data_IF_977188747579
#
_entry.id   IF_977188747579
#
_cell.length_a   1.000
_cell.length_b   1.000
_cell.length_c   1.000
_cell.angle_alpha   90.00
_cell.angle_beta   90.00
_cell.angle_gamma   90.00
#
_symmetry.space_group_name_H-M   'P 1'
#
loop_
_entity.id
_entity.type
_entity.pdbx_description
1 polymer ?
#
# COMPACT_ATOMS: atom_id res chain seq x y z
N UNK A 1 -48.28 48.69 4.41
CA UNK A 1 -48.29 47.36 4.73
C UNK A 1 -49.29 46.68 5.86
N UNK A 2 -49.79 46.01 5.61
CA UNK A 2 -51.30 45.33 5.82
C UNK A 2 -50.71 44.39 7.44
N UNK A 3 -51.59 44.11 8.27
CA UNK A 3 -51.11 43.60 9.12
C UNK A 3 -50.89 41.76 7.99
N UNK A 4 -51.86 41.58 7.71
CA UNK A 4 -51.97 40.06 6.79
C UNK A 4 -50.61 40.07 5.90
N UNK A 5 -50.09 41.22 5.44
CA UNK A 5 -49.31 41.35 4.59
C UNK A 5 -47.75 40.88 5.38
N UNK A 6 -47.79 41.85 6.36
CA UNK A 6 -46.47 41.53 7.93
C UNK A 6 -46.67 40.40 8.42
N UNK A 7 -47.53 39.52 8.53
CA UNK A 7 -47.55 38.23 8.98
C UNK A 7 -47.23 37.46 8.22
N UNK A 8 -47.79 37.79 6.65
CA UNK A 8 -47.59 36.72 5.76
C UNK A 8 -45.62 36.31 5.11
N UNK A 9 -45.12 37.50 5.36
CA UNK A 9 -43.58 37.87 5.31
C UNK A 9 -43.42 37.32 6.24
N UNK A 10 -43.49 37.53 7.20
CA UNK A 10 -42.97 36.98 8.71
C UNK A 10 -42.91 35.68 8.42
N UNK A 11 -44.24 34.70 8.47
CA UNK A 11 -44.35 33.11 8.22
C UNK A 11 -43.32 32.90 7.49
N UNK A 12 -43.43 33.40 6.06
CA UNK A 12 -42.23 33.07 5.10
C UNK A 12 -40.37 33.23 5.39
N UNK A 13 -40.04 34.29 6.31
CA UNK A 13 -39.11 34.22 7.08
C UNK A 13 -38.82 33.03 7.90
N UNK A 14 -39.86 32.51 8.56
CA UNK A 14 -39.60 31.49 9.78
C UNK A 14 -40.11 30.01 8.89
N UNK A 15 -40.20 29.51 8.03
CA UNK A 15 -40.83 28.77 6.86
C UNK A 15 -39.26 27.01 7.27
N UNK A 16 -38.57 27.12 7.57
CA UNK A 16 -37.49 26.78 7.85
C UNK A 16 -37.50 25.82 9.28
N UNK A 17 -38.72 26.36 9.69
CA UNK A 17 -38.98 25.91 11.47
C UNK A 17 -40.16 25.04 11.25
N UNK A 18 -40.52 24.37 12.93
CA UNK A 18 -41.34 23.62 13.00
C UNK A 18 -43.15 24.16 12.99
N UNK A 19 -44.11 23.83 12.19
CA UNK A 19 -45.23 25.20 11.88
C UNK A 19 -45.99 25.28 13.83
N UNK A 20 -45.61 24.45 14.66
CA UNK A 20 -46.14 24.66 15.91
C UNK A 20 -44.95 26.10 16.70
N UNK A 21 -43.96 26.24 16.18
CA UNK A 21 -43.01 27.25 16.38
C UNK A 21 -43.26 28.33 15.37
N UNK A 22 -43.63 28.42 14.20
CA UNK A 22 -44.31 29.30 13.43
C UNK A 22 -45.40 29.79 13.68
N UNK A 23 -46.01 29.61 14.12
CA UNK A 23 -47.43 29.92 14.17
C UNK A 23 -47.64 30.73 15.63
N UNK A 24 -46.81 30.13 17.07
CA UNK A 24 -46.37 31.20 18.35
C UNK A 24 -45.84 32.04 17.99
N UNK A 25 -44.62 32.52 17.13
CA UNK A 25 -44.12 33.46 16.82
C UNK A 25 -44.98 34.31 16.11
N UNK A 26 -45.99 34.19 15.30
CA UNK A 26 -46.78 34.72 14.32
C UNK A 26 -47.94 35.47 15.08
N UNK A 27 -48.68 34.58 15.75
CA UNK A 27 -49.23 34.72 17.21
C UNK A 27 -49.00 35.15 18.14
N UNK A 28 -47.81 35.79 18.59
CA UNK A 28 -47.23 37.03 19.45
C UNK A 28 -47.26 38.19 18.62
N UNK A 29 -47.05 38.15 17.55
CA UNK A 29 -47.00 39.85 16.59
C UNK A 29 -48.37 40.08 16.18
N UNK A 30 -49.44 39.20 16.08
CA UNK A 30 -50.47 39.49 15.76
C UNK A 30 -51.11 39.90 16.74
N UNK A 31 -51.35 39.84 17.99
CA UNK A 31 -51.88 40.14 19.51
C UNK A 31 -51.11 41.23 19.80
N UNK A 32 -49.85 41.73 19.46
CA UNK A 32 -48.93 43.13 19.55
C UNK A 32 -49.47 44.03 18.82
N UNK A 33 -50.23 43.59 17.44
CA UNK A 33 -50.95 44.73 16.17
C UNK A 33 -51.93 45.00 16.74
N UNK A 34 -52.51 43.63 17.30
CA UNK A 34 -53.99 44.01 17.70
C UNK A 34 -54.50 44.73 19.14
N UNK A 35 -53.35 44.31 19.90
CA UNK A 35 -53.46 45.97 21.27
C UNK A 35 -53.16 47.19 20.60
N UNK A 36 -52.36 47.36 19.33
CA UNK A 36 -52.12 48.84 19.31
C UNK A 36 -53.29 49.30 18.80
N UNK A 37 -54.04 48.45 17.82
CA UNK A 37 -55.56 48.62 16.90
C UNK A 37 -56.82 49.36 18.08
N UNK A 38 -56.77 48.26 19.01
CA UNK A 38 -57.72 48.51 20.28
C UNK A 38 -57.27 49.73 21.21
N UNK A 39 -56.20 49.88 21.04
CA UNK A 39 -55.48 51.21 21.94
C UNK A 39 -56.13 52.51 21.14
N UNK A 40 -56.67 52.31 19.66
CA UNK A 40 -57.19 53.64 18.97
C UNK A 40 -56.27 53.74 18.15
N UNK A 41 -54.95 52.79 17.58
CA UNK A 41 -54.07 53.22 16.39
C UNK A 41 -54.45 52.71 15.21
N UNK A 42 -54.27 53.55 14.25
CA UNK A 42 -54.70 52.49 12.49
C UNK A 42 -53.42 51.36 12.35
N UNK A 43 -54.16 50.56 11.47
CA UNK A 43 -53.42 49.04 11.56
C UNK A 43 -51.91 49.30 11.00
N UNK A 44 -52.17 50.76 10.02
CA UNK A 44 -50.67 50.81 8.96
C UNK A 44 -49.81 51.39 9.88
N UNK A 45 -49.74 52.29 10.39
CA UNK A 45 -49.10 52.88 11.83
C UNK A 45 -49.32 51.72 12.88
N UNK A 46 -49.53 50.72 13.24
CA UNK A 46 -49.29 50.07 14.39
C UNK A 46 -48.26 49.37 13.58
N UNK A 47 -48.43 48.50 12.45
CA UNK A 47 -47.47 47.70 11.86
C UNK A 47 -45.89 48.77 11.38
N UNK A 48 -46.30 49.54 11.47
CA UNK A 48 -45.02 51.00 10.73
C UNK A 48 -44.23 50.93 12.11
N UNK A 49 -45.00 51.06 13.39
CA UNK A 49 -44.25 50.92 14.56
C UNK A 49 -42.96 49.58 15.19
N UNK A 50 -43.81 48.35 13.89
CA UNK A 50 -42.77 47.53 14.11
C UNK A 50 -41.64 47.17 13.48
N UNK A 51 -40.36 46.37 13.57
CA UNK A 51 -39.42 45.77 13.07
C UNK A 51 -40.00 45.25 11.48
N UNK A 52 -38.83 45.66 10.64
CA UNK A 52 -39.02 44.50 9.50
C UNK A 52 -39.41 43.47 9.45
N UNK A 53 -40.08 42.87 8.89
CA UNK A 53 -40.53 41.08 8.65
C UNK A 53 -39.33 40.02 8.50
N UNK A 54 -38.36 40.84 8.25
CA UNK A 54 -37.19 40.54 7.56
C UNK A 54 -36.11 40.47 8.79
N UNK A 55 -36.13 41.20 9.57
CA UNK A 55 -35.37 41.79 10.52
C UNK A 55 -35.86 41.32 11.83
N UNK A 56 -37.34 40.71 12.46
CA UNK A 56 -38.15 40.12 13.11
C UNK A 56 -37.72 38.71 13.09
N UNK A 57 -37.90 38.21 11.98
CA UNK A 57 -37.52 36.85 11.47
C UNK A 57 -35.94 36.59 12.29
N UNK A 58 -34.61 37.54 11.54
CA UNK A 58 -33.58 37.03 11.97
C UNK A 58 -33.67 37.37 13.42
N UNK A 59 -34.58 38.11 14.67
CA UNK A 59 -33.95 38.03 15.98
C UNK A 59 -35.02 36.59 16.22
N UNK A 60 -35.89 36.51 15.99
CA UNK A 60 -36.29 35.31 16.19
C UNK A 60 -35.12 33.96 16.24
N UNK A 61 -34.73 33.71 14.98
CA UNK A 61 -33.97 32.74 14.70
C UNK A 61 -32.51 32.72 15.63
N UNK A 62 -32.37 34.56 16.13
CA UNK A 62 -31.48 35.44 16.76
C UNK A 62 -31.49 34.37 18.32
N UNK A 63 -32.77 34.00 18.63
CA UNK A 63 -32.84 33.86 20.03
C UNK A 63 -33.20 32.19 20.28
N UNK A 64 -33.66 31.74 19.31
CA UNK A 64 -33.69 30.16 19.50
C UNK A 64 -32.52 29.59 19.71
N UNK A 65 -32.78 28.43 20.41
CA UNK A 65 -31.39 27.26 20.90
C UNK A 65 -30.70 26.58 19.76
N UNK A 66 -29.81 26.74 20.03
CA UNK A 66 -28.73 25.90 18.75
C UNK A 66 -29.15 24.60 18.45
N UNK A 67 -29.34 24.38 19.01
CA UNK A 67 -30.41 22.87 18.37
C UNK A 67 -31.66 23.32 17.35
N UNK A 68 -32.47 24.03 17.21
CA UNK A 68 -33.57 24.03 16.36
C UNK A 68 -32.52 24.45 15.20
N UNK A 69 -31.76 26.26 15.38
CA UNK A 69 -30.98 26.30 14.41
C UNK A 69 -29.97 25.28 13.54
N UNK A 70 -29.56 24.60 13.56
CA UNK A 70 -28.48 23.93 13.30
C UNK A 70 -29.76 22.94 12.43
N UNK A 71 -30.66 22.34 13.07
CA UNK A 71 -31.75 21.77 11.87
C UNK A 71 -32.74 22.97 10.99
N UNK A 72 -32.76 23.78 11.54
CA UNK A 72 -32.74 24.77 9.88
C UNK A 72 -32.22 25.06 9.31
N UNK A 73 -30.35 25.12 9.32
CA UNK A 73 -29.53 25.08 8.72
C UNK A 73 -29.61 23.92 7.54
N UNK A 74 -30.35 23.21 8.03
CA UNK A 74 -30.16 21.12 7.27
C UNK A 74 -31.41 21.22 6.54
N UNK A 75 -32.21 21.84 6.63
CA UNK A 75 -33.48 22.05 6.13
C UNK A 75 -34.05 23.04 5.12
N UNK A 76 -33.05 24.23 4.79
CA UNK A 76 -32.67 25.38 3.91
C UNK A 76 -32.45 24.49 2.75
N UNK A 77 -33.46 25.27 1.66
CA UNK A 77 -33.07 24.35 0.33
C UNK A 77 -32.22 25.61 -0.56
N UNK A 78 -30.49 25.75 -0.30
CA UNK A 78 -29.76 26.42 -0.42
C UNK A 78 -28.92 25.66 -1.52
N UNK A 79 -29.07 24.14 -1.70
CA UNK A 79 -28.52 23.07 -2.85
C UNK A 79 -29.61 22.57 -3.57
N UNK A 80 -30.11 22.89 -4.84
CA UNK A 80 -31.13 22.34 -5.33
C UNK A 80 -31.40 20.96 -5.41
N UNK A 81 -32.37 20.81 -4.73
CA UNK A 81 -32.75 19.20 -4.09
C UNK A 81 -32.83 18.04 -5.17
N UNK A 82 -33.41 18.58 -6.38
CA UNK A 82 -33.70 17.80 -7.54
C UNK A 82 -31.96 17.09 -7.94
N UNK A 83 -30.91 18.23 -8.20
CA UNK A 83 -29.50 17.65 -8.63
C UNK A 83 -29.42 16.24 -7.22
N UNK A 84 -29.07 16.42 -6.36
CA UNK A 84 -29.24 15.67 -5.46
C UNK A 84 -29.76 14.44 -5.22
N UNK A 85 -30.87 14.21 -5.47
CA UNK A 85 -32.23 13.22 -5.62
C UNK A 85 -31.95 12.55 -7.03
N UNK A 86 -31.24 13.29 -7.95
CA UNK A 86 -31.16 12.86 -9.24
C UNK A 86 -30.11 11.80 -9.65
N UNK A 87 -28.96 12.54 -9.01
CA UNK A 87 -27.36 11.72 -8.34
C UNK A 87 -28.03 10.82 -7.22
N UNK A 88 -28.71 10.28 -6.73
CA UNK A 88 -29.05 9.51 -5.31
C UNK A 88 -29.88 8.34 -6.25
N UNK A 89 -30.35 8.50 -7.31
CA UNK A 89 -31.29 7.49 -8.26
C UNK A 89 -30.13 7.18 -9.16
N UNK A 90 -29.25 7.89 -9.93
CA UNK A 90 -28.50 7.63 -10.65
C UNK A 90 -27.04 6.33 -9.95
N UNK A 91 -27.09 6.75 -8.96
CA UNK A 91 -26.47 5.96 -8.22
C UNK A 91 -26.52 4.61 -7.43
N UNK A 92 -28.02 4.59 -7.35
CA UNK A 92 -28.72 3.27 -6.77
C UNK A 92 -28.89 2.56 -8.45
N UNK A 93 -29.35 3.14 -9.98
CA UNK A 93 -29.61 2.55 -10.93
C UNK A 93 -28.33 1.84 -11.58
N UNK A 94 -27.10 2.79 -11.01
CA UNK A 94 -25.54 2.44 -11.55
C UNK A 94 -25.09 1.45 -10.40
N UNK A 95 -25.84 1.53 -9.53
CA UNK A 95 -24.85 0.35 -8.22
C UNK A 95 -24.48 -0.66 -8.72
N UNK A 96 -25.81 -1.67 -9.80
CA UNK A 96 -25.04 -3.15 -10.10
C UNK A 96 -23.29 -2.95 -10.98
N UNK A 97 -23.71 -1.56 -11.88
CA UNK A 97 -22.22 -1.52 -12.40
C UNK A 97 -21.26 -0.83 -12.06
N UNK A 98 -21.14 -0.04 -11.28
CA UNK A 98 -20.38 0.65 -10.20
C UNK A 98 -19.63 0.11 -9.08
N UNK A 99 -20.91 -0.35 -8.23
CA UNK A 99 -20.38 -1.10 -7.45
C UNK A 99 -19.33 -2.84 -7.70
N UNK A 100 -19.45 -3.63 -8.78
CA UNK A 100 -18.64 -4.79 -8.92
C UNK A 100 -17.48 -3.98 -9.76
N UNK A 101 -17.37 -2.41 -10.64
CA UNK A 101 -16.10 -2.13 -11.04
C UNK A 101 -15.38 -1.58 -9.45
N UNK A 102 -15.86 -1.06 -8.66
CA UNK A 102 -14.79 -0.46 -7.50
C UNK A 102 -14.40 -1.19 -6.60
N UNK A 103 -15.06 -2.59 -7.04
CA UNK A 103 -14.52 -3.84 -5.60
C UNK A 103 -13.51 -4.42 -7.33
N UNK A 104 -13.67 -4.44 -8.76
CA UNK A 104 -12.46 -4.95 -9.56
C UNK A 104 -11.18 -4.09 -9.25
N UNK A 105 -11.39 -2.89 -9.01
CA UNK A 105 -10.13 -2.19 -8.88
C UNK A 105 -9.55 -2.42 -7.65
N UNK A 106 -10.59 -2.14 -6.53
CA UNK A 106 -9.63 -2.78 -5.29
C UNK A 106 -9.15 -4.30 -5.15
N UNK A 107 -9.69 -5.16 -5.52
CA UNK A 107 -8.72 -6.71 -5.77
C UNK A 107 -7.46 -6.55 -6.87
N UNK A 108 -7.85 -5.66 -7.46
CA UNK A 108 -6.59 -5.66 -9.01
C UNK A 108 -5.68 -5.07 -8.08
N UNK A 109 -5.60 -3.77 -6.82
CA UNK A 109 -4.51 -3.30 -6.41
C UNK A 109 -4.13 -3.93 -5.42
N UNK A 110 -5.00 -5.15 -4.31
CA UNK A 110 -4.36 -6.18 -3.87
C UNK A 110 -3.82 -6.91 -4.06
N UNK A 111 -3.96 -7.45 -5.46
CA UNK A 111 -3.43 -8.44 -6.14
C UNK A 111 -1.92 -8.08 -6.63
N UNK A 112 -1.82 -7.08 -7.21
CA UNK A 112 -0.47 -6.19 -7.30
C UNK A 112 0.62 -6.16 -6.35
N UNK A 113 -0.29 -5.72 -4.86
CA UNK A 113 0.48 -5.67 -3.51
C UNK A 113 1.26 -7.54 -3.78
N UNK A 114 0.03 -8.51 -4.05
CA UNK A 114 0.04 -9.50 -3.12
C UNK A 114 1.46 -10.22 -4.45
N UNK A 115 1.36 -9.89 -5.61
CA UNK A 115 2.65 -9.91 -6.42
C UNK A 115 3.68 -9.38 -6.19
N UNK A 116 3.78 -8.00 -5.79
CA UNK A 116 5.06 -7.34 -5.54
C UNK A 116 5.76 -8.30 -4.03
N UNK A 117 4.55 -8.44 -3.29
CA UNK A 117 5.70 -9.18 -1.91
C UNK A 117 6.10 -10.31 -2.18
N UNK A 118 5.41 -11.20 -3.22
CA UNK A 118 5.55 -12.61 -3.89
C UNK A 118 7.23 -12.43 -4.32
N UNK A 119 7.37 -11.45 -5.60
CA UNK A 119 8.18 -11.38 -6.45
C UNK A 119 9.81 -10.47 -5.48
N UNK A 120 9.33 -10.06 -4.18
CA UNK A 120 10.11 -9.90 -2.91
C UNK A 120 10.67 -11.10 -2.04
N UNK A 121 9.49 -11.71 -1.96
CA UNK A 121 10.20 -12.91 -1.35
C UNK A 121 11.05 -13.98 -1.88
N UNK A 122 10.82 -14.58 -3.54
CA UNK A 122 11.60 -14.61 -4.28
C UNK A 122 12.68 -14.55 -4.69
N UNK A 123 12.68 -13.06 -5.24
CA UNK A 123 14.16 -12.57 -4.79
C UNK A 123 14.83 -13.01 -3.52
N UNK A 124 14.54 -12.20 -2.34
CA UNK A 124 15.31 -12.62 -1.13
C UNK A 124 15.26 -14.35 -1.17
N UNK A 125 14.61 -15.36 -1.06
CA UNK A 125 14.79 -16.48 -1.10
C UNK A 125 16.10 -17.40 -2.18
N UNK A 126 16.04 -16.48 -3.56
CA UNK A 126 17.40 -16.86 -4.47
C UNK A 126 18.48 -16.51 -3.48
N UNK A 127 18.75 -15.01 -3.61
CA UNK A 127 19.72 -14.37 -2.70
C UNK A 127 20.17 -15.64 -1.76
N UNK A 128 19.65 -15.45 -0.83
CA UNK A 128 20.07 -16.79 0.57
C UNK A 128 19.94 -17.59 -0.64
N UNK A 129 19.12 -18.38 -1.32
CA UNK A 129 19.84 -19.74 -1.69
C UNK A 129 21.13 -20.07 -2.35
N UNK A 130 21.32 -19.00 -2.78
CA UNK A 130 22.96 -18.87 -3.92
C UNK A 130 23.94 -18.81 -2.76
N UNK A 131 23.46 -18.02 -1.72
CA UNK A 131 24.61 -17.79 -0.64
C UNK A 131 24.94 -19.63 0.30
N UNK A 132 23.79 -20.40 0.23
CA UNK A 132 24.56 -21.39 0.55
C UNK A 132 25.58 -22.35 -0.55
N UNK A 133 25.60 -21.65 -1.64
CA UNK A 133 26.76 -22.08 -2.22
C UNK A 133 28.30 -22.44 -1.71
N UNK A 134 28.10 -21.61 -0.85
CA UNK A 134 30.14 -21.50 -0.20
C UNK A 134 30.27 -22.45 0.58
N UNK A 135 29.08 -22.66 1.96
CA UNK A 135 29.06 -24.06 2.47
C UNK A 135 29.02 -25.10 1.60
N UNK A 136 28.13 -25.21 0.61
CA UNK A 136 27.91 -26.41 -0.16
C UNK A 136 29.54 -26.73 -0.62
N UNK A 137 29.70 -25.51 -1.06
CA UNK A 137 31.19 -25.95 -2.32
C UNK A 137 32.64 -26.46 -0.70
N UNK A 138 32.59 -26.14 0.25
CA UNK A 138 33.42 -26.24 1.44
C UNK A 138 33.23 -27.35 1.69
N UNK A 139 32.10 -28.31 1.80
CA UNK A 139 31.42 -30.17 1.65
C UNK A 139 32.00 -30.51 0.32
N UNK A 140 32.50 -29.86 -0.57
CA UNK A 140 33.17 -30.75 -1.87
C UNK A 140 34.33 -30.62 -1.83
N UNK A 141 35.01 -29.84 -1.39
CA UNK A 141 36.28 -29.61 -0.88
C UNK A 141 36.62 -31.14 -0.02
N UNK A 142 35.72 -31.10 1.27
CA UNK A 142 36.43 -31.95 2.22
C UNK A 142 35.30 -33.30 1.57
N UNK A 143 35.00 -33.55 1.06
CA UNK A 143 34.25 -34.51 0.07
C UNK A 143 35.84 -34.75 -1.46
N UNK A 144 35.83 -34.52 -1.69
CA UNK A 144 36.66 -34.46 -3.00
C UNK A 144 38.46 -34.82 -2.04
N UNK A 145 39.10 -34.27 -1.44
CA UNK A 145 39.89 -34.69 0.00
C UNK A 145 39.67 -36.16 0.30
N UNK A 146 38.51 -36.72 0.81
CA UNK A 146 38.08 -38.13 1.33
C UNK A 146 38.17 -38.99 -0.21
N UNK A 147 37.90 -38.04 -1.20
CA UNK A 147 37.56 -39.34 -2.53
C UNK A 147 39.29 -39.48 -3.27
N UNK A 148 40.08 -38.61 -2.75
CA UNK A 148 41.29 -38.59 -3.86
C UNK A 148 41.36 -37.21 -5.12
N UNK A 149 40.19 -37.11 -5.09
CA UNK A 149 39.61 -36.14 -6.39
C UNK A 149 39.94 -34.51 -5.96
N UNK A 150 41.50 -34.33 -6.03
CA UNK A 150 41.98 -32.83 -6.45
C UNK A 150 41.03 -32.20 -7.15
N UNK A 151 40.65 -32.31 -8.41
CA UNK A 151 39.88 -31.73 -9.47
C UNK A 151 38.74 -31.72 -8.96
N UNK A 152 37.74 -32.61 -8.42
CA UNK A 152 36.61 -32.55 -8.39
C UNK A 152 36.37 -31.53 -7.09
N UNK A 153 37.47 -31.06 -5.82
CA UNK A 153 37.76 -30.64 -4.87
C UNK A 153 37.50 -29.00 -5.21
N UNK A 154 38.41 -28.91 -6.16
CA UNK A 154 38.41 -27.39 -6.65
C UNK A 154 37.60 -27.07 -7.36
N UNK A 155 36.83 -27.65 -8.31
CA UNK A 155 35.91 -27.54 -9.09
C UNK A 155 34.45 -27.72 -8.04
N UNK A 156 34.38 -28.24 -7.32
CA UNK A 156 33.02 -27.93 -6.28
C UNK A 156 33.24 -26.89 -5.52
N UNK A 157 34.44 -26.50 -4.98
CA UNK A 157 34.73 -25.02 -4.27
C UNK A 157 34.35 -24.13 -5.02
N UNK A 158 34.91 -24.26 -6.57
CA UNK A 158 35.13 -22.82 -6.91
C UNK A 158 33.68 -22.59 -7.96
N UNK A 159 32.42 -23.78 -8.13
CA UNK A 159 31.84 -23.48 -8.42
C UNK A 159 30.59 -22.96 -6.98
N UNK A 160 30.87 -23.51 -6.02
CA UNK A 160 30.53 -22.81 -4.88
C UNK A 160 30.49 -21.61 -4.55
N UNK A 161 31.23 -20.86 -4.50
CA UNK A 161 32.02 -19.43 -3.98
C UNK A 161 31.76 -18.51 -5.23
N UNK A 162 31.39 -19.34 -5.90
CA UNK A 162 30.87 -18.37 -7.29
C UNK A 162 29.39 -18.12 -7.27
N UNK A 163 28.73 -19.01 -7.35
CA UNK A 163 27.41 -18.82 -6.80
C UNK A 163 27.06 -18.27 -5.54
N UNK A 164 27.82 -18.35 -4.94
CA UNK A 164 27.84 -17.48 -3.36
C UNK A 164 27.90 -15.61 -3.55
N UNK A 165 28.83 -15.28 -4.23
CA UNK A 165 29.51 -14.16 -4.82
C UNK A 165 28.17 -13.70 -6.02
N UNK A 166 27.58 -14.30 -6.59
CA UNK A 166 26.42 -13.76 -7.44
C UNK A 166 25.42 -13.69 -6.76
N UNK A 167 24.71 -14.59 -5.11
CA UNK A 167 24.34 -14.30 -4.62
C UNK A 167 23.87 -13.28 -3.51
N UNK A 168 25.74 -12.78 -3.44
CA UNK A 168 25.68 -11.14 -2.51
C UNK A 168 25.35 -10.38 -3.82
N UNK A 169 25.61 -10.49 -5.11
CA UNK A 169 24.43 -9.34 -5.66
C UNK A 169 23.60 -9.15 -6.07
N UNK A 170 22.31 -10.23 -5.74
CA UNK A 170 21.60 -10.72 -5.28
C UNK A 170 20.68 -10.07 -4.50
N UNK A 171 21.75 -9.79 -3.39
CA UNK A 171 21.41 -9.01 -1.80
C UNK A 171 20.58 -7.68 -2.50
N UNK A 172 21.70 -6.75 -3.65
CA UNK A 172 21.78 -5.76 -3.92
C UNK A 172 20.57 -5.56 -4.70
N UNK A 173 20.10 -6.36 -5.23
CA UNK A 173 19.15 -6.49 -6.08
C UNK A 173 17.72 -6.44 -5.07
N UNK A 174 17.85 -7.33 -4.07
CA UNK A 174 16.83 -7.35 -3.18
C UNK A 174 16.49 -6.17 -2.26
N UNK A 175 17.26 -5.10 -1.80
CA UNK A 175 17.01 -4.19 -1.51
C UNK A 175 16.89 -3.16 -2.49
N UNK A 176 17.18 -3.25 -3.28
CA UNK A 176 16.66 -2.04 -4.46
C UNK A 176 15.34 -2.73 -4.54
N UNK A 177 15.01 -3.59 -4.95
CA UNK A 177 13.29 -4.06 -4.98
C UNK A 177 12.15 -3.82 -3.24
N UNK A 178 12.91 -3.85 -2.50
CA UNK A 178 12.16 -3.57 -1.08
C UNK A 178 12.24 -2.09 -0.99
N UNK A 179 13.28 -1.40 -1.34
CA UNK A 179 12.81 0.66 -1.83
C UNK A 179 12.04 0.62 -2.61
N UNK A 180 12.07 -0.02 -3.35
CA UNK A 180 10.73 0.45 -4.42
C UNK A 180 9.49 -0.08 -4.21
N UNK A 181 9.19 -1.09 -3.59
CA UNK A 181 8.03 -1.70 -2.65
C UNK A 181 7.73 -0.79 -1.37
N UNK A 182 8.50 -0.40 -0.96
CA UNK A 182 8.44 1.00 0.33
C UNK A 182 7.95 2.83 -0.08
N UNK A 183 8.42 2.90 -1.68
CA UNK A 183 8.20 4.03 -2.32
C UNK A 183 6.53 3.57 -2.95
N UNK A 184 6.59 2.31 -3.44
CA UNK A 184 5.33 2.01 -3.74
C UNK A 184 4.01 1.86 -2.99
N UNK A 185 4.23 2.00 -1.92
CA UNK A 185 3.28 1.46 -0.79
C UNK A 185 2.93 2.84 -0.45
N UNK A 186 4.32 3.78 -0.16
CA UNK A 186 4.37 5.12 0.27
C UNK A 186 3.56 6.00 -1.04
N UNK A 187 3.59 5.63 -1.81
CA UNK A 187 2.44 6.54 -2.84
C UNK A 187 1.22 6.03 -3.18
N UNK A 188 1.25 4.83 -2.91
CA UNK A 188 -0.56 4.43 -3.05
C UNK A 188 -1.13 5.31 -1.33
N UNK A 189 -0.87 5.37 -0.66
CA UNK A 189 -0.89 5.90 0.53
C UNK A 189 -1.04 7.09 0.47
N UNK A 190 -0.22 8.18 -0.35
CA UNK A 190 -0.28 9.38 -0.64
C UNK A 190 -1.72 9.47 -1.52
N UNK A 191 -1.76 8.63 -2.24
CA UNK A 191 -2.81 8.51 -3.65
C UNK A 191 -4.13 8.13 -3.06
N UNK A 192 -4.51 7.30 -1.54
CA UNK A 192 -5.14 7.68 -0.58
C UNK A 192 -5.98 8.76 0.08
N UNK A 193 -4.74 9.51 0.73
CA UNK A 193 -4.58 10.24 1.96
C UNK A 193 -5.00 11.91 1.43
N UNK A 194 -3.96 11.68 0.18
CA UNK A 194 -4.67 13.26 -0.73
C UNK A 194 -5.94 14.18 -0.25
N UNK A 195 -6.40 13.48 -0.71
CA UNK A 195 -8.18 13.79 -0.74
C UNK A 195 -8.48 14.37 0.55
N UNK A 196 -8.21 13.52 1.39
CA UNK A 196 -8.41 13.69 2.73
C UNK A 196 -7.56 15.28 3.85
N UNK A 197 -6.17 14.66 3.04
CA UNK A 197 -5.13 15.31 4.58
C UNK A 197 -4.05 16.19 3.40
N UNK A 198 -4.64 17.72 3.80
CA UNK A 198 -3.30 18.61 3.19
C UNK A 198 -2.24 18.41 4.06
N UNK A 199 -1.31 17.07 3.83
CA UNK A 199 -0.03 16.84 4.91
C UNK A 199 1.14 17.49 4.02
N UNK A 200 2.22 18.30 5.31
CA UNK A 200 3.32 18.65 5.34
C UNK A 200 4.15 17.06 5.72
N UNK A 201 4.01 16.09 5.27
CA UNK A 201 5.07 15.00 5.59
C UNK A 201 6.07 14.80 5.82
N UNK A 202 6.63 15.10 6.74
CA UNK A 202 8.41 15.18 7.25
C UNK A 202 9.16 14.19 5.87
N UNK A 203 10.22 14.94 4.98
CA UNK A 203 10.90 14.22 4.29
C UNK A 203 11.39 13.25 4.94
N UNK A 204 11.38 11.92 4.72
CA UNK A 204 12.13 10.83 5.30
C UNK A 204 13.58 10.77 4.61
N UNK A 205 14.60 11.52 5.50
CA UNK A 205 16.13 11.60 5.23
C UNK A 205 16.61 9.95 5.80
N UNK A 206 16.74 8.98 4.74
CA UNK A 206 17.53 8.29 5.05
C UNK A 206 18.25 7.95 5.27
N UNK A 207 18.98 8.10 6.28
CA UNK A 207 20.03 8.36 7.37
C UNK A 207 21.43 6.80 6.45
N UNK A 208 22.31 8.19 6.01
CA UNK A 208 23.19 7.21 4.80
C UNK A 208 23.85 5.62 5.83
N UNK A 209 23.17 5.28 6.34
CA UNK A 209 23.98 3.64 6.85
C UNK A 209 23.94 2.80 5.67
N UNK A 210 24.05 3.35 4.73
CA UNK A 210 24.46 1.89 3.76
C UNK A 210 25.87 1.63 3.72
N UNK A 211 25.92 0.40 3.87
CA UNK A 211 26.75 -0.26 3.96
C UNK A 211 27.68 0.28 2.41
N UNK A 212 28.96 0.43 1.91
CA UNK A 212 29.33 1.25 1.09
C UNK A 212 29.11 0.39 -0.41
N UNK A 213 28.63 0.24 -1.37
CA UNK A 213 27.89 -0.85 -1.76
C UNK A 213 28.99 -1.19 -2.83
N UNK A 214 30.07 -0.65 -3.24
CA UNK A 214 31.45 -0.81 -3.14
C UNK A 214 31.94 -1.69 -2.97
N UNK A 215 32.30 -1.87 -1.14
CA UNK A 215 32.80 -2.55 -0.68
C UNK A 215 32.23 -4.23 -1.25
N UNK A 216 30.75 -4.05 -1.10
CA UNK A 216 29.63 -5.46 -1.12
C UNK A 216 30.08 -6.21 -2.78
N UNK A 217 29.99 -5.25 -3.97
CA UNK A 217 30.06 -5.37 -5.12
C UNK A 217 31.42 -5.69 -5.39
N UNK A 218 32.78 -5.31 -4.45
CA UNK A 218 33.97 -5.97 -4.70
C UNK A 218 33.80 -7.07 -3.96
N UNK A 219 33.54 -7.87 -2.67
CA UNK A 219 34.07 -8.77 -1.82
C UNK A 219 32.82 -9.79 -2.99
N UNK A 220 31.91 -9.52 -3.44
CA UNK A 220 30.65 -10.09 -4.25
C UNK A 220 31.58 -10.62 -5.86
N UNK A 221 32.72 -9.48 -6.55
CA UNK A 221 33.63 -9.89 -7.29
C UNK A 221 34.90 -10.48 -7.69
N UNK A 222 35.73 -10.39 -6.05
CA UNK A 222 36.46 -11.37 -5.96
C UNK A 222 35.56 -12.50 -5.44
N UNK A 223 34.76 -12.83 -4.57
CA UNK A 223 34.26 -14.07 -4.32
C UNK A 223 33.73 -14.98 -6.02
N UNK A 224 33.55 -13.93 -7.04
CA UNK A 224 33.12 -15.15 -8.24
C UNK A 224 34.44 -15.28 -9.13
N UNK A 225 35.68 -14.17 -8.79
CA UNK A 225 37.14 -14.64 -9.56
C UNK A 225 37.64 -15.36 -8.90
N UNK A 226 37.83 -15.35 -7.76
CA UNK A 226 38.48 -16.83 -6.98
C UNK A 226 37.94 -18.15 -7.10
N UNK A 227 36.56 -17.76 -7.35
CA UNK A 227 35.53 -19.21 -7.59
C UNK A 227 35.52 -19.65 -9.23
N UNK A 228 35.90 -18.78 -9.70
CA UNK A 228 36.23 -19.22 -11.66
C UNK A 228 37.61 -19.65 -11.36
N UNK A 229 38.61 -18.82 -10.84
CA UNK A 229 39.80 -19.52 -10.61
C UNK A 229 40.09 -21.16 -10.64
N UNK A 230 39.28 -21.12 -8.89
CA UNK A 230 39.55 -22.67 -8.66
C UNK A 230 38.94 -23.69 -9.50
N UNK A 231 37.86 -23.52 -9.96
CA UNK A 231 36.79 -23.91 -10.74
C UNK A 231 37.94 -24.12 -12.09
N UNK A 232 38.64 -23.52 -12.64
CA UNK A 232 39.34 -23.81 -14.38
C UNK A 232 40.90 -24.45 -13.48
N UNK A 233 40.90 -24.16 -12.41
CA UNK A 233 42.32 -24.61 -11.52
C UNK A 233 41.93 -26.40 -11.89
N UNK A 234 40.86 -26.94 -10.98
CA UNK A 234 40.53 -27.96 -10.99
C UNK A 234 40.51 -28.56 -11.84
N UNK A 235 39.60 -28.11 -13.15
CA UNK A 235 39.79 -28.49 -14.98
C UNK A 235 41.02 -28.70 -15.05
N UNK A 236 41.90 -28.24 -15.34
CA UNK A 236 43.24 -27.94 -15.24
C UNK A 236 44.03 -29.18 -15.47
N UNK A 237 43.58 -29.75 -13.77
CA UNK A 237 44.18 -30.66 -12.86
C UNK A 237 43.53 -31.95 -13.66
N UNK A 238 42.54 -32.15 -14.36
CA UNK A 238 42.23 -33.13 -15.54
C UNK A 238 42.59 -33.11 -16.88
N UNK A 239 43.63 -31.78 -17.04
CA UNK A 239 44.57 -31.47 -18.34
C UNK A 239 43.14 -31.25 -19.37
N UNK A 240 42.09 -30.49 -18.83
CA UNK A 240 41.06 -30.25 -19.24
C UNK A 240 39.94 -30.86 -20.23
N UNK A 241 40.27 -32.11 -19.82
CA UNK A 241 39.16 -33.27 -20.27
C UNK A 241 38.16 -33.61 -19.65
N UNK A 242 37.00 -32.57 -20.53
CA UNK A 242 35.83 -32.93 -19.85
C UNK A 242 35.18 -33.93 -19.09
N UNK A 243 35.46 -35.03 -20.21
CA UNK A 243 35.06 -36.53 -19.71
C UNK A 243 35.86 -36.67 -18.13
N UNK A 244 36.89 -36.47 -17.77
CA UNK A 244 37.64 -36.99 -16.94
C UNK A 244 37.04 -35.73 -15.80
N UNK A 245 36.78 -34.59 -16.36
CA UNK A 245 36.12 -33.76 -15.06
C UNK A 245 34.98 -33.77 -14.39
N UNK A 246 34.18 -34.72 -15.91
CA UNK A 246 32.76 -34.97 -15.30
C UNK A 246 32.70 -36.05 -13.63
N UNK A 247 33.99 -36.81 -14.72
CA UNK A 247 33.75 -38.47 -13.85
C UNK A 247 34.26 -38.30 -12.62
N UNK A 248 35.86 -37.04 -12.14
CA UNK A 248 36.29 -36.60 -10.87
C UNK A 248 34.79 -36.07 -9.98
N UNK A 249 34.01 -34.92 -10.35
CA UNK A 249 32.81 -34.38 -10.56
C UNK A 249 32.08 -35.39 -9.53
N UNK A 250 31.29 -36.91 -10.18
CA UNK A 250 30.81 -37.77 -9.91
C UNK A 250 31.47 -38.56 -8.43
N UNK A 251 32.51 -39.13 -8.84
CA UNK A 251 33.17 -39.49 -7.40
C UNK A 251 33.56 -38.65 -6.20
N UNK A 252 33.46 -37.20 -6.65
CA UNK A 252 33.84 -36.38 -5.28
C UNK A 252 32.10 -36.07 -4.92
N UNK A 253 31.04 -36.30 -5.98
CA UNK A 253 29.41 -35.91 -5.46
C UNK A 253 29.07 -37.58 -4.26
N UNK A 254 29.87 -38.58 -4.82
CA UNK A 254 29.53 -39.96 -4.51
C UNK A 254 30.18 -40.17 -3.22
N UNK A 255 31.08 -39.44 -2.38
CA UNK A 255 31.44 -39.13 -1.00
C UNK A 255 30.67 -38.23 -0.34
N UNK A 256 30.82 -36.70 -0.94
CA UNK A 256 29.54 -35.99 -0.88
C UNK A 256 28.58 -36.77 -0.24
N UNK A 257 27.87 -37.67 -0.73
CA UNK A 257 26.55 -37.81 -0.61
C UNK A 257 26.71 -38.88 1.03
N UNK A 258 27.50 -39.41 0.66
CA UNK A 258 28.28 -40.27 2.11
C UNK A 258 28.41 -39.78 3.28
N UNK A 259 28.86 -38.46 3.15
CA UNK A 259 28.97 -37.60 4.61
C UNK A 259 27.00 -37.13 5.02
N UNK A 260 26.20 -37.13 4.13
CA UNK A 260 25.17 -36.83 4.00
C UNK A 260 24.03 -37.66 4.27
N UNK A 261 24.61 -39.16 3.92
CA UNK A 261 23.62 -40.22 4.64
C UNK A 261 23.08 -40.60 6.49
N UNK A 262 24.06 -40.13 7.13
CA UNK A 262 23.60 -40.38 8.62
C UNK A 262 22.93 -39.14 8.77
N UNK A 263 22.55 -38.30 7.95
CA UNK A 263 21.58 -37.43 8.22
C UNK A 263 20.11 -37.47 7.50
N UNK A 264 20.21 -38.83 6.76
CA UNK A 264 18.66 -39.60 6.08
C UNK A 264 19.06 -38.10 4.50
N UNK A 265 20.07 -37.17 4.44
CA UNK A 265 19.64 -36.32 3.43
C UNK A 265 20.61 -37.00 1.94
N UNK A 266 19.80 -36.97 1.07
CA UNK A 266 20.31 -36.87 -0.56
C UNK A 266 20.83 -35.54 -1.37
N UNK A 267 21.71 -34.97 -0.85
CA UNK A 267 21.86 -33.75 -1.09
C UNK A 267 22.31 -33.41 -2.75
N UNK A 268 22.43 -34.66 -3.17
CA UNK A 268 23.24 -33.90 -4.85
C UNK A 268 22.61 -35.67 -5.53
N UNK A 269 21.99 -34.90 -6.70
CA UNK A 269 21.61 -35.99 -7.63
C UNK A 269 22.71 -36.91 -8.41
N UNK A 270 23.40 -37.84 -7.77
CA UNK A 270 24.35 -39.09 -8.40
C UNK A 270 23.49 -38.72 -9.90
N UNK A 271 24.28 -38.13 -10.94
CA UNK A 271 24.28 -38.75 -12.44
C UNK A 271 24.55 -39.91 -12.27
N UNK A 272 24.44 -41.17 -13.90
CA UNK A 272 25.11 -42.02 -13.83
C UNK A 272 26.42 -42.63 -13.54
N UNK A 273 26.31 -43.82 -12.78
CA UNK A 273 27.00 -44.42 -12.21
C UNK A 273 28.69 -44.27 -12.83
N UNK A 274 29.99 -44.10 -12.32
CA UNK A 274 31.44 -43.90 -12.78
C UNK A 274 31.47 -44.88 -13.61
N UNK A 275 31.35 -46.06 -13.56
CA UNK A 275 31.11 -47.45 -14.33
C UNK A 275 30.93 -47.51 -15.71
N UNK A 276 30.09 -46.61 -16.08
CA UNK A 276 29.12 -46.32 -17.01
C UNK A 276 30.25 -45.39 -18.33
N UNK A 277 31.37 -44.59 -17.63
CA UNK A 277 31.93 -43.13 -18.05
C UNK A 277 33.34 -44.26 -18.71
N UNK A 278 33.56 -45.31 -18.75
CA UNK A 278 34.95 -46.37 -19.46
C UNK A 278 34.47 -46.58 -20.18
N UNK A 279 33.50 -46.78 -21.23
CA UNK A 279 33.19 -47.49 -22.19
C UNK A 279 33.33 -46.44 -23.53
#
# INVERSE_FOLDING_TARGET
MTKDEYLSELRAGLAAFSKDEVDRAVSFYEEMVDDRVEAGVSEEEAVGSLEPPAEAAARIISEMPAVPRVAARLRSPKTPRSWFVAFVVAAVIGSPVWIPLTLGVIMAVIGCFIGLFGLLVAVWAIAASMLLGAPIGLLYLVAGVKAGSVAGALMGLGCGVAVAGVGVFGIHLAVAASKLLVRAIVWCARAVASPFVRSEVPRWEWGSMHPTWNLVHLVAAVMIGAGLVLGLAGWGCTGFDSALASFEMARTTASANEFTNPLGLQLFYAGAEPDNLRS
#
